data_IF_930761213428
#
_entry.id   IF_930761213428
#
_cell.length_a   1.000
_cell.length_b   1.000
_cell.length_c   1.000
_cell.angle_alpha   90.00
_cell.angle_beta   90.00
_cell.angle_gamma   90.00
#
_symmetry.space_group_name_H-M   'P 1'
#
loop_
_entity.id
_entity.type
_entity.pdbx_description
1 polymer ?
#
# COMPACT_ATOMS: atom_id res chain seq x y z
N UNK A 1 -3.74 -36.11 -33.11
CA UNK A 1 -2.55 -36.12 -32.76
C UNK A 1 -1.46 -34.98 -32.77
N UNK A 2 -1.14 -34.57 -32.26
CA UNK A 2 -0.35 -32.91 -31.85
C UNK A 2 1.02 -33.77 -31.52
N UNK A 3 2.06 -33.54 -32.43
CA UNK A 3 3.29 -33.78 -31.62
C UNK A 3 4.15 -32.35 -31.50
N UNK A 4 4.64 -32.24 -30.57
CA UNK A 4 5.44 -31.10 -30.11
C UNK A 4 6.36 -31.41 -29.76
N UNK A 5 7.52 -30.30 -29.48
CA UNK A 5 9.21 -30.60 -29.07
C UNK A 5 8.64 -30.02 -27.32
N UNK A 6 9.26 -30.66 -26.67
CA UNK A 6 9.54 -30.88 -25.27
C UNK A 6 9.34 -29.27 -24.34
N UNK A 7 9.60 -28.15 -25.56
CA UNK A 7 10.37 -26.81 -24.89
C UNK A 7 8.69 -25.87 -25.78
N UNK A 8 8.03 -26.53 -26.69
CA UNK A 8 6.51 -26.21 -27.00
C UNK A 8 5.61 -26.65 -26.08
N UNK A 9 5.56 -27.55 -25.77
CA UNK A 9 4.95 -28.42 -24.90
C UNK A 9 4.98 -27.81 -24.05
N UNK A 10 5.94 -27.41 -23.31
CA UNK A 10 6.17 -26.53 -21.34
C UNK A 10 5.77 -24.82 -21.68
N UNK A 11 6.02 -24.44 -22.92
CA UNK A 11 5.33 -22.99 -23.05
C UNK A 11 3.77 -23.31 -23.03
N UNK A 12 3.18 -24.43 -24.22
CA UNK A 12 1.88 -24.05 -24.18
C UNK A 12 0.82 -24.32 -22.93
N UNK A 13 1.57 -25.30 -21.74
CA UNK A 13 1.05 -25.61 -20.72
C UNK A 13 1.64 -24.53 -19.65
N UNK A 14 1.91 -23.71 -20.05
CA UNK A 14 2.66 -22.65 -18.87
C UNK A 14 3.63 -23.39 -17.93
N UNK A 15 4.35 -24.19 -18.04
CA UNK A 15 5.41 -25.33 -17.30
C UNK A 15 6.52 -24.70 -17.52
N UNK A 16 7.67 -24.77 -16.55
CA UNK A 16 8.54 -24.86 -16.96
C UNK A 16 9.43 -26.00 -17.67
N UNK A 17 10.39 -25.55 -18.22
CA UNK A 17 11.15 -26.91 -19.53
C UNK A 17 11.94 -27.82 -18.30
N UNK A 18 12.11 -27.77 -17.01
CA UNK A 18 12.58 -28.56 -16.25
C UNK A 18 11.64 -29.50 -15.74
N UNK A 19 10.30 -28.93 -15.55
CA UNK A 19 9.26 -29.76 -15.14
C UNK A 19 8.76 -30.60 -16.26
N UNK A 20 8.67 -30.41 -17.48
CA UNK A 20 8.79 -31.45 -18.43
C UNK A 20 9.60 -32.75 -18.71
N UNK A 21 11.14 -32.07 -18.36
CA UNK A 21 11.77 -33.17 -18.31
C UNK A 21 11.63 -33.97 -17.02
N UNK A 22 11.19 -33.48 -15.94
CA UNK A 22 11.11 -34.35 -15.23
C UNK A 22 9.57 -35.10 -15.00
N UNK A 23 8.93 -35.12 -16.06
CA UNK A 23 7.78 -35.98 -16.31
C UNK A 23 8.16 -37.29 -16.93
N UNK A 24 9.18 -36.79 -18.20
CA UNK A 24 9.82 -38.19 -19.07
C UNK A 24 10.59 -38.66 -17.92
N UNK A 25 11.16 -38.43 -16.86
CA UNK A 25 12.32 -39.19 -16.08
C UNK A 25 11.21 -40.03 -15.62
N UNK A 26 9.90 -39.82 -15.17
CA UNK A 26 8.78 -40.41 -14.19
C UNK A 26 8.25 -41.10 -15.35
N UNK A 27 8.44 -40.99 -16.46
CA UNK A 27 7.65 -42.33 -17.65
C UNK A 27 6.44 -41.88 -17.65
N UNK A 28 5.88 -40.46 -17.28
CA UNK A 28 4.81 -39.82 -17.04
C UNK A 28 4.52 -38.89 -18.70
N UNK A 29 5.25 -39.31 -19.49
CA UNK A 29 5.37 -38.29 -20.89
C UNK A 29 5.56 -39.49 -22.14
N UNK A 30 4.42 -39.27 -23.12
CA UNK A 30 4.68 -40.39 -24.27
C UNK A 30 5.49 -39.43 -25.35
N UNK A 31 6.75 -40.25 -25.35
CA UNK A 31 7.73 -39.74 -26.39
C UNK A 31 7.30 -40.71 -27.94
N UNK A 32 7.11 -39.77 -28.75
CA UNK A 32 7.51 -40.56 -30.09
C UNK A 32 8.77 -40.71 -30.20
N UNK A 33 9.10 -41.91 -31.33
CA UNK A 33 10.71 -42.06 -31.82
C UNK A 33 11.44 -41.31 -32.16
N UNK A 34 10.54 -39.99 -32.95
CA UNK A 34 12.13 -38.87 -32.65
C UNK A 34 11.88 -37.91 -31.86
N UNK A 35 11.77 -38.40 -30.63
CA UNK A 35 11.98 -37.58 -29.23
C UNK A 35 10.56 -35.85 -29.04
N UNK A 36 10.05 -36.09 -29.94
CA UNK A 36 8.89 -35.43 -30.26
C UNK A 36 7.44 -35.87 -28.98
N UNK A 37 6.74 -35.24 -28.05
CA UNK A 37 5.74 -35.57 -27.03
C UNK A 37 4.33 -35.35 -27.97
N UNK A 38 3.86 -36.80 -27.57
CA UNK A 38 2.28 -36.56 -28.25
C UNK A 38 1.54 -36.08 -27.06
N UNK A 39 1.04 -34.96 -27.47
CA UNK A 39 0.10 -34.17 -26.37
C UNK A 39 -0.68 -34.72 -26.14
N UNK A 40 -1.56 -35.78 -26.98
CA UNK A 40 -2.66 -36.13 -26.70
C UNK A 40 -2.39 -37.66 -25.63
N UNK A 41 -1.72 -38.47 -25.66
CA UNK A 41 -0.97 -39.45 -25.20
C UNK A 41 -0.84 -39.10 -23.62
N UNK A 42 -0.39 -38.00 -23.67
CA UNK A 42 0.71 -37.37 -22.51
C UNK A 42 -0.52 -37.03 -21.69
N UNK A 43 -1.33 -36.03 -21.92
CA UNK A 43 -2.32 -35.38 -21.60
C UNK A 43 -3.37 -36.60 -20.48
N UNK A 44 -3.77 -37.82 -21.67
CA UNK A 44 -4.31 -39.07 -20.72
C UNK A 44 -4.06 -39.51 -19.51
N UNK A 45 -2.90 -39.92 -20.20
CA UNK A 45 -1.28 -40.35 -18.89
C UNK A 45 -1.63 -39.17 -17.65
N UNK A 46 -1.29 -38.00 -18.05
CA UNK A 46 -1.26 -37.09 -16.94
C UNK A 46 -2.82 -37.26 -15.94
N UNK A 47 -3.84 -37.44 -16.71
CA UNK A 47 -4.93 -36.93 -16.40
C UNK A 47 -5.35 -38.70 -15.49
N UNK A 48 -5.01 -39.56 -15.96
CA UNK A 48 -5.21 -41.19 -15.44
C UNK A 48 -4.44 -40.74 -14.12
N UNK A 49 -3.07 -40.43 -14.04
CA UNK A 49 -2.06 -40.38 -12.95
C UNK A 49 -2.42 -39.43 -11.67
N UNK A 50 -2.93 -38.45 -11.91
CA UNK A 50 -3.70 -37.61 -11.07
C UNK A 50 -4.13 -37.70 -10.19
N UNK A 51 -3.51 -38.18 -8.92
CA UNK A 51 -3.69 -38.22 -7.54
C UNK A 51 -5.39 -37.08 -6.83
N UNK A 52 -6.42 -37.19 -7.28
CA UNK A 52 -7.40 -36.23 -6.80
C UNK A 52 -7.40 -35.85 -5.00
N UNK A 53 -6.49 -36.64 -4.26
CA UNK A 53 -6.19 -36.57 -3.03
C UNK A 53 -4.70 -35.08 -3.07
N UNK A 54 -4.35 -34.81 -3.82
CA UNK A 54 -3.32 -33.61 -4.00
C UNK A 54 -3.88 -32.37 -4.70
N UNK A 55 -5.08 -32.47 -5.21
CA UNK A 55 -6.21 -31.22 -6.08
C UNK A 55 -5.52 -30.26 -5.38
N UNK A 56 -6.03 -29.83 -3.85
CA UNK A 56 -6.05 -29.21 -2.83
C UNK A 56 -4.78 -28.51 -2.59
N UNK A 57 -3.83 -28.84 -2.42
CA UNK A 57 -2.51 -28.77 -2.53
C UNK A 57 -1.75 -27.98 -4.19
N UNK A 58 -2.12 -29.01 -4.84
CA UNK A 58 -1.86 -27.96 -6.47
C UNK A 58 -2.59 -26.83 -6.80
N UNK A 59 -4.48 -26.53 -6.00
CA UNK A 59 -4.57 -25.29 -6.17
C UNK A 59 -3.86 -24.27 -5.05
N UNK A 60 -3.52 -25.04 -3.80
CA UNK A 60 -3.06 -23.78 -2.85
C UNK A 60 -1.87 -23.37 -3.61
N UNK A 61 -0.77 -23.84 -3.87
CA UNK A 61 0.46 -23.46 -4.86
C UNK A 61 0.18 -22.23 -5.93
N UNK A 62 -1.09 -22.87 -6.83
CA UNK A 62 -0.96 -22.10 -7.72
C UNK A 62 -1.97 -20.42 -7.05
N UNK A 63 -2.55 -20.57 -6.36
CA UNK A 63 -3.24 -19.25 -6.09
C UNK A 63 -2.00 -18.45 -5.30
N UNK A 64 -1.24 -19.29 -4.14
CA UNK A 64 0.30 -18.77 -3.63
C UNK A 64 1.21 -18.23 -4.73
N UNK A 65 1.26 -18.61 -6.23
CA UNK A 65 1.79 -17.99 -7.01
C UNK A 65 1.21 -16.89 -8.00
N UNK A 66 -0.34 -16.60 -8.25
CA UNK A 66 -0.91 -15.58 -8.07
C UNK A 66 -0.73 -14.47 -7.30
N UNK A 67 -0.90 -14.50 -6.16
CA UNK A 67 -0.76 -13.82 -4.60
C UNK A 67 1.06 -13.48 -5.33
N UNK A 68 1.45 -13.94 -5.35
CA UNK A 68 3.38 -13.82 -5.36
C UNK A 68 3.46 -12.63 -6.71
N UNK A 69 2.94 -12.79 -7.83
CA UNK A 69 2.95 -12.19 -8.88
C UNK A 69 2.21 -10.87 -9.06
N UNK A 70 0.83 -10.97 -8.69
CA UNK A 70 0.28 -9.57 -8.01
C UNK A 70 1.14 -9.22 -6.70
N UNK A 71 1.38 -9.09 -6.43
CA UNK A 71 2.62 -8.78 -4.87
C UNK A 71 3.70 -8.35 -5.46
N UNK A 72 4.35 -8.92 -6.38
CA UNK A 72 5.30 -8.12 -7.11
C UNK A 72 4.65 -6.98 -8.03
N UNK A 73 3.90 -6.17 -8.41
CA UNK A 73 3.62 -5.76 -9.80
C UNK A 73 3.14 -4.71 -9.11
N UNK A 74 2.46 -4.60 -7.77
CA UNK A 74 2.18 -3.81 -6.47
C UNK A 74 3.21 -3.16 -5.81
N UNK A 75 4.22 -3.79 -6.17
CA UNK A 75 5.25 -2.48 -4.83
C UNK A 75 6.20 -2.12 -6.32
N UNK A 76 6.24 -0.60 -5.77
CA UNK A 76 7.23 0.23 -6.21
C UNK A 76 8.38 0.14 -5.92
N UNK A 77 9.51 0.09 -6.86
CA UNK A 77 11.17 -0.27 -5.94
C UNK A 77 11.48 0.26 -4.63
N UNK A 78 11.90 -0.52 -3.79
CA UNK A 78 12.67 -0.28 -2.41
C UNK A 78 12.53 -1.21 -1.62
N UNK A 79 14.14 -1.78 -2.14
CA UNK A 79 15.07 -2.28 -0.71
C UNK A 79 14.77 -2.42 0.49
N UNK A 80 13.34 -3.62 0.87
CA UNK A 80 12.71 -3.90 1.99
C UNK A 80 13.54 -5.59 2.41
N UNK A 81 14.19 -6.24 3.63
CA UNK A 81 14.66 -7.37 3.59
C UNK A 81 13.17 -8.39 3.42
N UNK A 82 13.48 -9.71 2.25
CA UNK A 82 12.65 -10.01 1.80
C UNK A 82 12.36 -11.12 3.36
N UNK A 83 11.02 -10.92 3.61
CA UNK A 83 10.58 -11.69 4.96
C UNK A 83 10.70 -13.12 4.32
N UNK A 84 11.38 -13.61 4.80
CA UNK A 84 11.55 -15.44 4.84
C UNK A 84 10.38 -16.18 5.15
N UNK A 85 9.58 -16.74 4.13
CA UNK A 85 8.46 -16.97 4.50
C UNK A 85 8.93 -18.43 5.42
N UNK A 86 8.53 -18.66 6.77
CA UNK A 86 8.88 -19.29 7.75
C UNK A 86 8.11 -20.37 7.41
N UNK A 87 9.08 -21.59 7.28
CA UNK A 87 8.97 -23.07 6.90
C UNK A 87 7.68 -23.74 8.55
N UNK A 88 6.76 -23.97 7.40
CA UNK A 88 5.69 -24.24 8.30
C UNK A 88 5.59 -26.14 8.51
N UNK A 89 5.84 -26.19 9.89
CA UNK A 89 6.44 -27.28 10.69
C UNK A 89 4.51 -28.06 10.63
N UNK A 90 4.36 -29.32 10.17
CA UNK A 90 2.90 -30.18 10.06
C UNK A 90 2.56 -30.43 11.76
N UNK A 91 2.08 -29.53 12.22
CA UNK A 91 1.53 -29.93 13.86
C UNK A 91 1.45 -28.72 14.89
N UNK A 92 0.18 -28.35 14.46
CA UNK A 92 -1.01 -27.28 15.63
C UNK A 92 -1.99 -26.42 14.10
N UNK A 93 -3.00 -27.09 14.42
CA UNK A 93 -3.96 -26.52 14.01
C UNK A 93 -4.58 -25.32 14.65
N UNK A 94 -4.24 -25.31 15.48
CA UNK A 94 -4.89 -24.24 17.00
C UNK A 94 -3.57 -22.99 16.61
N UNK A 95 -2.64 -23.20 16.49
CA UNK A 95 -2.15 -21.86 15.98
C UNK A 95 -2.31 -21.51 14.72
N UNK A 96 -2.48 -22.03 13.55
CA UNK A 96 -2.72 -21.30 12.64
C UNK A 96 -4.40 -20.90 12.53
N UNK A 97 -5.08 -21.28 13.25
CA UNK A 97 -6.54 -20.49 13.12
C UNK A 97 -6.36 -19.49 13.77
N UNK A 98 -5.32 -19.08 15.27
CA UNK A 98 -5.03 -17.79 15.81
C UNK A 98 -4.52 -17.03 15.16
N UNK A 99 -3.53 -17.17 14.57
CA UNK A 99 -2.63 -16.55 13.12
C UNK A 99 -3.79 -16.02 12.45
N UNK A 100 -4.26 -16.72 11.77
CA UNK A 100 -5.71 -16.56 10.83
C UNK A 100 -6.69 -15.19 11.36
N UNK A 101 -6.99 -15.40 12.32
CA UNK A 101 -7.72 -14.70 12.95
C UNK A 101 -7.28 -13.65 13.28
N UNK A 102 -5.72 -13.05 13.70
CA UNK A 102 -5.01 -12.24 13.59
C UNK A 102 -5.14 -11.73 12.54
N UNK A 103 -4.59 -12.05 11.68
CA UNK A 103 -4.47 -11.47 10.08
C UNK A 103 -5.67 -10.66 9.78
N UNK A 104 -7.28 -11.30 10.17
CA UNK A 104 -8.34 -11.35 9.75
C UNK A 104 -8.57 -10.29 10.44
N UNK A 105 -8.20 -9.74 12.19
CA UNK A 105 -8.22 -8.80 12.29
C UNK A 105 -7.87 -7.23 12.37
N UNK A 106 -6.76 -7.41 11.60
CA UNK A 106 -5.93 -6.02 11.26
C UNK A 106 -6.01 -5.62 9.91
N UNK A 107 -6.93 -6.79 9.33
CA UNK A 107 -7.20 -6.46 7.78
C UNK A 107 -8.38 -5.74 8.06
N UNK A 108 -9.70 -6.06 8.59
CA UNK A 108 -10.34 -5.34 9.10
C UNK A 108 -10.44 -3.90 9.67
N UNK A 109 -9.53 -3.73 10.82
CA UNK A 109 -8.74 -2.43 10.99
C UNK A 109 -8.25 -1.67 9.92
N UNK A 110 -7.56 -2.07 9.53
CA UNK A 110 -6.82 -1.18 7.75
C UNK A 110 -8.29 -1.09 7.38
N UNK A 111 -8.85 -1.78 6.70
CA UNK A 111 -10.60 -1.41 6.21
C UNK A 111 -11.46 -0.60 7.00
N UNK A 112 -11.34 -0.37 7.75
CA UNK A 112 -12.07 0.84 8.91
C UNK A 112 -10.96 1.71 8.88
N UNK A 113 -9.91 1.90 9.07
CA UNK A 113 -8.84 3.04 8.73
C UNK A 113 -9.15 3.47 7.41
N UNK A 114 -8.83 2.72 6.14
CA UNK A 114 -9.36 2.87 5.12
C UNK A 114 -10.46 4.02 4.91
N UNK A 115 -11.89 3.01 5.22
CA UNK A 115 -13.15 3.57 5.04
C UNK A 115 -13.53 4.95 5.77
N UNK A 116 -12.72 4.78 7.14
CA UNK A 116 -13.07 6.51 7.69
C UNK A 116 -11.78 7.72 6.92
N UNK A 117 -10.91 7.25 6.20
CA UNK A 117 -9.74 8.30 5.50
C UNK A 117 -11.06 8.48 4.37
N UNK A 118 -11.81 7.55 3.98
CA UNK A 118 -12.87 7.95 2.51
C UNK A 118 -13.63 8.90 2.91
N UNK A 119 -14.15 8.86 4.61
CA UNK A 119 -15.43 9.45 5.08
C UNK A 119 -14.66 10.89 5.19
N UNK A 120 -13.22 11.05 5.65
CA UNK A 120 -12.82 12.55 5.68
C UNK A 120 -12.90 12.70 7.32
N UNK A 121 -12.86 11.59 8.06
CA UNK A 121 -12.66 11.57 9.51
C UNK A 121 -11.41 10.94 9.65
N UNK A 122 -10.67 10.86 9.17
CA UNK A 122 -9.32 10.60 9.22
C UNK A 122 -8.08 11.30 7.95
N UNK A 123 -7.27 12.02 8.66
CA UNK A 123 -6.32 12.79 8.30
C UNK A 123 -4.83 12.75 8.85
N UNK A 124 -4.01 12.63 7.92
CA UNK A 124 -2.83 12.37 8.33
C UNK A 124 -2.17 13.14 9.47
N UNK A 125 -1.41 12.77 10.34
CA UNK A 125 -1.17 13.82 11.32
C UNK A 125 0.22 14.08 11.49
N UNK A 126 1.25 13.78 10.74
CA UNK A 126 2.61 14.96 10.20
C UNK A 126 1.83 15.63 9.44
N UNK A 127 1.02 15.77 8.39
CA UNK A 127 0.96 16.55 7.32
C UNK A 127 -0.15 17.84 8.02
N UNK A 128 -0.99 17.68 9.36
CA UNK A 128 -1.55 18.70 10.22
C UNK A 128 -0.44 19.37 11.18
N UNK A 129 0.05 18.59 12.21
CA UNK A 129 1.13 18.93 12.84
C UNK A 129 2.45 19.90 11.80
N UNK A 130 2.43 19.68 10.45
CA UNK A 130 3.65 20.54 10.18
C UNK A 130 2.66 21.69 9.39
N UNK A 131 0.76 21.93 9.41
CA UNK A 131 0.27 23.18 8.40
C UNK A 131 -0.25 23.49 10.15
N UNK A 132 -0.26 23.07 11.11
CA UNK A 132 -0.34 24.06 12.28
C UNK A 132 0.72 24.64 12.97
N UNK A 133 1.99 23.90 12.85
CA UNK A 133 3.69 24.93 12.83
C UNK A 133 3.43 26.09 11.59
N UNK A 134 3.24 25.74 10.59
CA UNK A 134 3.52 27.01 9.94
C UNK A 134 2.59 28.25 9.86
N UNK A 135 1.29 27.60 10.20
CA UNK A 135 0.28 28.38 10.64
C UNK A 135 0.71 29.55 11.64
N UNK A 136 1.17 28.85 13.22
CA UNK A 136 1.21 29.78 13.91
C UNK A 136 2.94 30.51 14.00
N UNK A 137 3.87 30.05 13.01
CA UNK A 137 4.96 30.50 12.38
C UNK A 137 4.52 31.80 11.54
N UNK A 138 3.21 32.06 10.52
CA UNK A 138 3.00 33.01 10.35
C UNK A 138 1.47 33.97 10.88
N UNK A 139 1.36 33.56 11.84
CA UNK A 139 0.70 34.33 13.00
C UNK A 139 1.72 34.91 13.44
N UNK A 140 2.88 34.46 13.94
CA UNK A 140 4.30 35.51 15.01
C UNK A 140 4.88 35.88 13.76
N UNK A 141 4.97 35.86 12.28
CA UNK A 141 5.79 36.35 12.09
C UNK A 141 4.42 37.78 11.64
N UNK A 142 3.46 38.11 11.41
CA UNK A 142 2.14 39.08 11.27
C UNK A 142 2.60 39.98 12.50
N UNK A 143 2.45 39.20 13.73
CA UNK A 143 2.07 40.09 15.02
C UNK A 143 3.52 41.02 14.91
N UNK A 144 4.44 40.34 14.72
CA UNK A 144 6.04 41.10 14.86
C UNK A 144 6.07 41.92 13.71
N UNK A 145 5.37 41.97 12.57
CA UNK A 145 5.43 42.58 11.59
C UNK A 145 4.65 44.13 12.01
N UNK A 146 4.00 44.06 12.45
CA UNK A 146 3.01 45.32 13.06
C UNK A 146 3.86 46.01 14.35
N UNK A 147 4.80 45.60 14.76
CA UNK A 147 5.40 46.39 15.94
C UNK A 147 6.05 47.45 14.98
N UNK A 148 7.48 47.79 14.03
CA UNK A 148 7.09 49.22 13.43
C UNK A 148 6.42 49.78 13.18
N UNK A 149 5.66 49.51 12.47
CA UNK A 149 3.86 50.23 12.04
C UNK A 149 3.46 50.67 13.00
N UNK A 150 2.90 50.26 14.12
CA UNK A 150 2.74 50.56 15.42
C UNK A 150 3.37 51.81 15.84
N UNK A 151 4.68 51.67 16.12
CA UNK A 151 5.89 52.40 16.77
C UNK A 151 5.67 54.24 16.23
N UNK A 152 5.55 53.84 14.96
CA UNK A 152 5.67 55.17 13.67
C UNK A 152 4.55 56.04 14.22
N UNK A 153 3.26 55.45 14.24
CA UNK A 153 1.99 55.50 14.46
C UNK A 153 1.35 56.10 15.54
N UNK A 154 1.89 55.36 16.81
CA UNK A 154 1.78 55.77 18.28
C UNK A 154 2.63 57.11 18.86
N UNK A 155 3.59 57.58 17.61
CA UNK A 155 4.74 58.44 18.29
C UNK A 155 4.22 59.99 18.26
N UNK A 156 3.08 60.02 17.44
CA UNK A 156 2.77 61.60 17.75
C UNK A 156 1.02 61.36 18.39
N UNK A 157 0.82 60.36 19.41
CA UNK A 157 -0.55 60.28 19.94
C UNK A 157 -0.51 60.44 21.09
N UNK A 158 -1.35 61.11 21.89
CA UNK A 158 -1.27 61.97 23.15
C UNK A 158 -2.55 61.52 23.82
N UNK A 159 -3.94 61.05 23.48
CA UNK A 159 -4.70 60.51 24.32
C UNK A 159 -4.59 59.00 24.33
N UNK A 160 -4.71 58.64 25.44
CA UNK A 160 -4.80 56.86 25.75
C UNK A 160 -5.80 56.48 25.23
N UNK A 161 -6.47 56.74 25.17
CA UNK A 161 -7.86 55.97 24.43
C UNK A 161 -7.83 56.27 22.81
N UNK A 162 -7.14 56.69 22.25
CA UNK A 162 -6.95 56.69 20.92
C UNK A 162 -5.89 55.64 20.80
N UNK A 163 -4.93 55.60 21.68
CA UNK A 163 -3.43 54.33 21.45
C UNK A 163 -4.39 52.89 21.41
N UNK A 164 -4.90 53.05 22.92
CA UNK A 164 -5.39 51.62 22.53
C UNK A 164 -6.81 51.55 21.69
N UNK A 165 -7.27 51.65 21.05
CA UNK A 165 -8.33 51.82 20.09
C UNK A 165 -7.30 51.63 18.67
N UNK A 166 -6.16 52.35 18.65
CA UNK A 166 -5.26 51.87 17.34
C UNK A 166 -5.07 50.44 17.59
N UNK A 167 -4.24 50.02 18.96
CA UNK A 167 -3.28 48.70 19.07
C UNK A 167 -4.31 47.83 18.77
N UNK A 168 -5.58 48.11 19.27
CA UNK A 168 -6.89 47.00 19.17
C UNK A 168 -7.20 46.96 17.69
N UNK A 169 -7.49 47.70 17.00
CA UNK A 169 -7.85 47.71 15.31
C UNK A 169 -6.87 47.13 14.86
N UNK A 170 -5.33 47.35 15.25
CA UNK A 170 -4.12 46.49 14.17
C UNK A 170 -4.64 45.00 14.70
N UNK A 171 -4.49 44.61 15.87
CA UNK A 171 -4.68 43.02 16.32
C UNK A 171 -5.81 42.17 15.80
N UNK A 172 -6.91 43.18 15.62
CA UNK A 172 -7.54 42.41 15.02
C UNK A 172 -7.44 42.18 13.60
N UNK A 173 -7.32 43.24 13.12
CA UNK A 173 -7.11 42.89 11.41
C UNK A 173 -6.09 41.80 11.17
N UNK A 174 -4.79 41.64 12.17
CA UNK A 174 -3.95 40.58 11.96
C UNK A 174 -4.36 39.51 12.18
N UNK A 175 -5.26 38.96 13.19
CA UNK A 175 -5.55 37.95 13.68
C UNK A 175 -6.66 37.25 12.51
N UNK A 176 -7.60 38.53 11.85
CA UNK A 176 -8.34 37.87 11.00
C UNK A 176 -7.24 37.45 10.02
N UNK A 177 -6.64 38.09 9.44
CA UNK A 177 -5.75 37.83 8.29
C UNK A 177 -5.23 36.24 8.35
N UNK A 178 -4.62 36.55 9.53
CA UNK A 178 -4.05 35.09 9.98
C UNK A 178 -5.32 34.07 10.11
N UNK A 179 -5.92 34.05 10.51
CA UNK A 179 -7.02 32.85 10.66
C UNK A 179 -7.88 32.63 9.06
N UNK A 180 -7.58 34.03 8.12
CA UNK A 180 -8.50 33.45 6.74
C UNK A 180 -7.00 32.57 5.85
N UNK A 181 -5.62 33.36 6.22
CA UNK A 181 -4.78 32.82 5.65
C UNK A 181 -4.51 31.16 6.13
N UNK A 182 -4.00 30.62 7.43
CA UNK A 182 -4.20 29.44 8.14
C UNK A 182 -5.11 28.50 7.45
N UNK A 183 -6.44 29.24 7.62
CA UNK A 183 -7.73 28.54 7.65
C UNK A 183 -7.77 27.17 5.79
N UNK A 184 -6.96 28.59 5.19
CA UNK A 184 -6.79 27.67 3.99
C UNK A 184 -5.95 26.81 3.73
N UNK A 185 -5.07 27.36 4.20
CA UNK A 185 -3.72 26.18 4.33
C UNK A 185 -3.69 24.86 4.81
N UNK A 186 -4.70 25.35 6.14
CA UNK A 186 -5.12 23.83 7.34
C UNK A 186 -5.80 22.85 5.93
N UNK A 187 -7.00 23.69 5.48
CA UNK A 187 -8.12 22.83 4.71
C UNK A 187 -7.35 21.99 3.19
N UNK A 188 -5.82 22.68 2.93
CA UNK A 188 -5.52 22.21 1.57
C UNK A 188 -4.70 21.26 2.45
N UNK A 189 -3.73 20.99 3.45
CA UNK A 189 -3.20 20.12 4.10
C UNK A 189 -3.79 19.23 4.09
N UNK A 190 -5.25 18.96 5.01
CA UNK A 190 -6.18 17.90 5.09
C UNK A 190 -6.33 16.95 3.88
N UNK A 191 -6.73 18.17 2.79
CA UNK A 191 -7.55 17.31 1.35
C UNK A 191 -6.07 16.76 0.67
N UNK A 192 -4.80 16.89 0.71
CA UNK A 192 -3.90 16.75 -0.51
C UNK A 192 -2.88 15.51 0.19
N UNK A 193 -3.33 15.08 1.40
CA UNK A 193 -2.93 13.64 2.18
C UNK A 193 -3.84 12.07 2.03
#
# INVERSE_FOLDING_TARGET
>A
MTYLTKSEFAARRGWSKSYVSKLASQDRLVLTVDGKVDVEATEALLAESADPSKAAVAARHEEHRVERDVRSHLQPGGDTPAVQPLVQQPGKGLDFQKARAHREFYLAQLAEAEFNKVQGNLVERKSVEEAAFAAGRTLRDLVFGLAPQLAAELTGMSDSWEVEKRLTGAFRQVFDDAAKMSGADLNQAMTQS
#
